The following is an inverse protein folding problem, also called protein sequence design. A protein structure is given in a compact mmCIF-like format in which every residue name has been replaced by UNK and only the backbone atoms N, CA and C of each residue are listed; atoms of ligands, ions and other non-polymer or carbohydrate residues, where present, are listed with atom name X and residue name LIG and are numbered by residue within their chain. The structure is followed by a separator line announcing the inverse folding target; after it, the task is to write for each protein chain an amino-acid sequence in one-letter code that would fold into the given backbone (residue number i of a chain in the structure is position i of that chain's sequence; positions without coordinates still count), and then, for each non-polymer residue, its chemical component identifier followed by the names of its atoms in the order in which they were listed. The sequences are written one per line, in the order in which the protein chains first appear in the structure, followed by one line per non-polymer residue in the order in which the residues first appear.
data_IF_892790997282
#
_entry.id   IF_892790997282
#
_cell.length_a   1.000
_cell.length_b   1.000
_cell.length_c   1.000
_cell.angle_alpha   90.00
_cell.angle_beta   90.00
_cell.angle_gamma   90.00
#
_symmetry.space_group_name_H-M   'P 1'
#
loop_
_entity.id
_entity.type
_entity.pdbx_description
1 polymer ?
#
# COMPACT_ATOMS: atom_id res chain seq x y z
N UNK A 1 49.53 1.70 12.63
CA UNK A 1 47.70 1.50 12.82
C UNK A 1 47.03 1.47 11.25
N UNK A 2 47.76 1.74 9.80
CA UNK A 2 46.61 1.58 9.13
C UNK A 2 46.48 0.13 8.38
N UNK A 3 46.93 -0.31 8.38
CA UNK A 3 46.99 -1.72 8.14
C UNK A 3 46.71 -3.01 8.46
N UNK A 4 46.40 -2.86 10.07
CA UNK A 4 45.74 -3.34 10.78
C UNK A 4 43.94 -3.15 10.74
N UNK A 5 43.72 -1.90 10.85
CA UNK A 5 42.33 -1.67 10.50
C UNK A 5 41.91 -2.00 9.26
N UNK A 6 42.59 -2.09 8.44
CA UNK A 6 42.08 -2.48 6.72
C UNK A 6 42.12 -4.25 6.59
N UNK A 7 43.05 -4.95 7.40
CA UNK A 7 42.83 -6.04 7.40
C UNK A 7 41.56 -6.49 8.01
N UNK A 8 41.37 -5.77 9.39
CA UNK A 8 40.03 -6.30 9.75
C UNK A 8 39.05 -5.60 9.46
N UNK A 9 39.15 -4.77 8.63
CA UNK A 9 37.56 -4.11 7.82
C UNK A 9 37.27 -5.55 6.66
N UNK A 10 38.52 -5.69 5.92
CA UNK A 10 38.69 -7.26 5.23
C UNK A 10 38.41 -8.58 5.39
N UNK A 11 38.68 -8.71 7.13
CA UNK A 11 38.09 -9.83 7.96
C UNK A 11 36.44 -9.76 7.91
N UNK A 12 36.12 -8.52 8.68
CA UNK A 12 34.64 -8.13 8.52
C UNK A 12 33.40 -8.38 7.56
N UNK A 13 34.25 -7.67 6.13
CA UNK A 13 33.95 -7.92 4.76
C UNK A 13 33.53 -9.31 4.10
N UNK A 14 34.65 -10.29 4.84
CA UNK A 14 35.01 -11.56 4.70
C UNK A 14 33.48 -12.41 5.42
N UNK A 15 33.92 -12.18 6.30
CA UNK A 15 32.71 -12.71 7.54
C UNK A 15 31.07 -12.84 6.89
N UNK A 16 30.79 -11.18 6.47
CA UNK A 16 29.59 -11.17 5.96
C UNK A 16 29.39 -11.62 4.40
N UNK A 17 29.97 -12.05 3.58
CA UNK A 17 30.22 -12.82 2.27
C UNK A 17 29.82 -14.33 2.51
N UNK A 18 30.50 -14.82 3.61
CA UNK A 18 30.72 -16.58 4.02
C UNK A 18 29.04 -16.28 4.76
N UNK A 19 28.59 -15.72 5.49
CA UNK A 19 27.51 -15.63 5.69
C UNK A 19 26.52 -15.59 4.66
N UNK A 20 26.28 -14.93 3.59
CA UNK A 20 25.60 -14.85 3.23
C UNK A 20 25.70 -15.56 2.18
N UNK A 21 26.51 -15.96 1.55
CA UNK A 21 27.11 -17.62 0.93
C UNK A 21 26.57 -18.71 1.73
N UNK A 22 26.33 -18.75 3.36
CA UNK A 22 25.57 -20.25 3.73
C UNK A 22 24.10 -20.02 3.39
N UNK A 23 23.90 -18.82 3.86
CA UNK A 23 22.10 -18.25 3.60
C UNK A 23 21.59 -19.02 2.32
N UNK A 24 22.58 -18.36 1.45
CA UNK A 24 21.98 -18.97 -0.24
C UNK A 24 22.37 -20.63 -0.77
N UNK A 25 23.10 -21.50 0.39
CA UNK A 25 23.14 -22.74 0.09
C UNK A 25 22.01 -23.15 1.35
N UNK A 26 21.60 -22.53 2.10
CA UNK A 26 20.15 -23.00 2.98
C UNK A 26 19.34 -22.42 2.46
N UNK A 27 19.03 -21.59 1.26
CA UNK A 27 17.72 -20.33 0.87
C UNK A 27 16.50 -21.89 0.36
N UNK A 28 17.65 -22.73 -0.81
CA UNK A 28 16.43 -24.04 -1.24
C UNK A 28 15.90 -24.90 -0.59
N UNK A 29 16.42 -25.12 0.83
CA UNK A 29 16.23 -25.83 1.75
C UNK A 29 14.58 -25.40 2.62
N UNK A 30 15.10 -23.88 3.16
CA UNK A 30 14.57 -22.93 3.83
C UNK A 30 13.11 -23.36 2.83
N UNK A 31 13.51 -22.93 1.44
CA UNK A 31 11.68 -22.57 0.18
C UNK A 31 11.43 -23.93 0.19
N UNK A 32 11.79 -25.09 0.39
CA UNK A 32 11.18 -26.35 0.05
C UNK A 32 10.54 -26.89 1.54
N UNK A 33 9.67 -28.03 1.58
CA UNK A 33 8.83 -28.42 2.07
C UNK A 33 9.43 -28.74 3.84
N UNK A 34 10.96 -28.63 3.69
CA UNK A 34 11.17 -28.93 5.35
C UNK A 34 11.24 -27.43 6.19
N UNK A 35 11.22 -26.39 5.39
CA UNK A 35 10.94 -25.29 6.00
C UNK A 35 9.68 -24.91 6.57
N UNK A 36 9.09 -25.24 6.02
CA UNK A 36 7.09 -25.47 6.04
C UNK A 36 7.14 -26.57 7.27
N UNK A 37 7.68 -27.50 7.11
CA UNK A 37 7.30 -28.50 8.29
C UNK A 37 7.78 -28.09 9.74
N UNK A 38 9.11 -27.58 9.67
CA UNK A 38 9.82 -26.83 10.47
C UNK A 38 9.12 -25.33 11.08
N UNK A 39 8.72 -24.93 10.54
CA UNK A 39 7.85 -23.51 10.74
C UNK A 39 6.35 -24.34 11.54
N UNK A 40 5.55 -25.30 11.00
CA UNK A 40 4.72 -25.60 12.07
C UNK A 40 4.55 -26.74 12.77
N UNK A 41 5.90 -26.91 12.72
CA UNK A 41 6.33 -27.83 14.00
C UNK A 41 6.50 -26.96 15.60
N UNK A 42 7.46 -26.15 15.14
CA UNK A 42 8.05 -24.63 16.04
C UNK A 42 6.26 -24.23 16.50
N UNK A 43 5.45 -23.44 15.74
CA UNK A 43 4.24 -23.16 16.20
C UNK A 43 3.45 -24.23 17.08
N UNK A 44 3.65 -24.97 16.79
CA UNK A 44 2.77 -26.03 17.74
C UNK A 44 3.37 -26.69 19.08
N UNK A 45 4.89 -26.36 19.04
CA UNK A 45 5.56 -25.99 20.38
C UNK A 45 5.38 -25.15 20.92
N UNK A 46 4.40 -24.03 20.70
CA UNK A 46 4.45 -22.76 21.25
C UNK A 46 2.72 -22.93 21.66
N UNK A 47 2.33 -22.99 20.55
CA UNK A 47 0.39 -22.44 20.72
C UNK A 47 -0.31 -24.20 20.78
N UNK A 48 0.40 -25.20 20.60
CA UNK A 48 -0.29 -26.40 21.04
C UNK A 48 -0.84 -26.90 19.13
N UNK A 49 -1.75 -27.67 19.56
CA UNK A 49 -2.09 -28.91 18.08
C UNK A 49 -3.57 -27.85 18.10
N UNK A 50 -3.58 -27.91 16.31
CA UNK A 50 -4.91 -27.15 15.74
C UNK A 50 -6.08 -27.21 16.10
N UNK A 51 -6.64 -28.43 16.76
CA UNK A 51 -7.83 -28.64 17.55
C UNK A 51 -8.03 -27.59 18.65
N UNK A 52 -6.96 -27.31 19.75
CA UNK A 52 -7.14 -26.40 20.51
C UNK A 52 -7.14 -25.26 20.14
N UNK A 53 -6.38 -24.93 19.18
CA UNK A 53 -6.61 -23.57 18.31
C UNK A 53 -7.88 -22.28 18.60
N UNK A 54 -8.89 -22.70 18.95
CA UNK A 54 -9.89 -21.64 19.52
C UNK A 54 -9.34 -20.71 21.33
N UNK A 55 -8.89 -21.95 21.85
CA UNK A 55 -8.57 -21.50 22.97
C UNK A 55 -6.74 -20.86 23.28
N UNK A 56 -6.02 -21.46 22.05
CA UNK A 56 -4.46 -20.97 22.34
C UNK A 56 -4.13 -19.73 21.53
N UNK A 57 -5.02 -19.67 20.82
CA UNK A 57 -4.98 -18.90 19.76
C UNK A 57 -6.05 -17.59 19.84
N UNK A 58 -6.22 -16.88 21.00
CA UNK A 58 -7.06 -15.56 20.93
C UNK A 58 -7.30 -14.60 20.15
N UNK A 59 -5.87 -13.95 19.92
CA UNK A 59 -6.40 -12.67 19.29
C UNK A 59 -6.83 -13.31 17.40
N UNK A 60 -5.92 -14.13 17.29
CA UNK A 60 -6.42 -14.26 16.20
C UNK A 60 -7.86 -15.01 15.97
N UNK A 61 -8.32 -15.60 16.81
CA UNK A 61 -10.56 -15.87 16.80
C UNK A 61 -10.54 -14.94 17.11
N UNK A 62 -10.20 -13.18 17.24
CA UNK A 62 -11.26 -12.15 17.72
C UNK A 62 -11.11 -11.88 16.36
N UNK A 63 -9.83 -11.69 15.80
CA UNK A 63 -9.76 -11.05 14.42
C UNK A 63 -9.79 -11.69 13.18
N UNK A 64 -10.11 -12.89 13.61
CA UNK A 64 -11.18 -13.41 12.25
C UNK A 64 -12.52 -13.58 12.05
N UNK A 65 -13.04 -13.61 13.60
CA UNK A 65 -14.40 -13.58 13.71
C UNK A 65 -14.71 -11.72 13.31
N UNK A 66 -13.83 -10.58 13.98
CA UNK A 66 -14.44 -9.29 13.41
C UNK A 66 -14.32 -9.41 11.79
N UNK A 67 -13.48 -9.71 10.67
CA UNK A 67 -13.42 -9.64 9.10
C UNK A 67 -14.36 -10.60 8.99
N UNK A 68 -14.87 -11.53 9.91
CA UNK A 68 -15.59 -13.17 8.98
C UNK A 68 -17.27 -11.76 8.66
N UNK A 69 -17.54 -11.01 9.66
CA UNK A 69 -18.69 -10.31 9.60
C UNK A 69 -18.83 -9.29 8.30
N UNK A 70 -18.07 -8.91 7.94
CA UNK A 70 -17.55 -7.86 6.81
C UNK A 70 -17.49 -8.39 5.10
N UNK A 71 -16.94 -10.00 5.30
CA UNK A 71 -16.38 -10.63 4.14
C UNK A 71 -16.97 -10.76 3.07
N UNK A 72 -18.17 -11.15 3.33
CA UNK A 72 -18.49 -11.56 2.22
C UNK A 72 -19.35 -10.56 1.79
N UNK A 73 -19.43 -9.42 1.58
CA UNK A 73 -19.71 -8.01 1.89
C UNK A 73 -18.37 -7.19 0.89
N UNK A 74 -17.36 -7.60 1.32
CA UNK A 74 -15.86 -6.57 1.16
C UNK A 74 -15.66 -7.56 -0.20
N UNK A 75 -15.60 -8.98 -0.59
CA UNK A 75 -16.24 -9.62 -1.40
C UNK A 75 -16.80 -9.81 -3.03
N UNK A 76 -18.34 -8.96 -2.89
CA UNK A 76 -19.09 -8.98 -3.48
C UNK A 76 -19.01 -7.39 -4.09
N UNK A 77 -18.44 -6.29 -3.34
CA UNK A 77 -17.96 -5.12 -3.58
C UNK A 77 -16.86 -5.42 -4.66
N UNK A 78 -16.06 -6.28 -4.38
CA UNK A 78 -14.75 -6.81 -5.11
C UNK A 78 -15.55 -7.22 -5.88
N UNK A 79 -16.18 -8.37 -6.26
CA UNK A 79 -16.82 -8.59 -8.10
C UNK A 79 -17.22 -7.81 -8.28
N UNK A 80 -18.40 -6.49 -7.97
CA UNK A 80 -19.08 -5.44 -8.70
C UNK A 80 -17.86 -4.45 -9.35
N UNK A 81 -16.61 -4.54 -8.45
CA UNK A 81 -15.64 -3.44 -9.17
C UNK A 81 -15.45 -4.17 -9.96
N UNK A 82 -14.81 -5.07 -10.33
CA UNK A 82 -14.03 -6.08 -11.83
C UNK A 82 -15.39 -6.44 -12.37
N UNK A 83 -16.41 -6.44 -12.37
CA UNK A 83 -17.19 -6.81 -13.44
C UNK A 83 -18.19 -5.09 -13.80
N UNK A 84 -17.70 -4.16 -12.98
CA UNK A 84 -18.02 -2.62 -13.48
C UNK A 84 -16.62 -2.78 -14.52
N UNK A 85 -15.54 -2.77 -14.09
CA UNK A 85 -13.83 -3.06 -15.01
C UNK A 85 -14.02 -3.72 -16.05
N UNK A 86 -14.71 -4.32 -16.22
CA UNK A 86 -14.59 -6.17 -17.36
C UNK A 86 -15.96 -4.92 -18.47
N UNK A 87 -17.12 -4.52 -18.14
CA UNK A 87 -18.07 -3.31 -18.46
C UNK A 87 -17.14 -1.97 -19.62
N UNK A 88 -16.82 -1.55 -18.64
CA UNK A 88 -16.41 -0.40 -18.99
C UNK A 88 -14.90 -0.65 -20.28
N UNK A 89 -14.41 -1.84 -19.76
CA UNK A 89 -13.33 -1.63 -21.33
C UNK A 89 -13.96 -2.41 -22.40
N UNK A 90 -15.28 -3.18 -22.17
CA UNK A 90 -16.59 -3.67 -22.96
C UNK A 90 -17.06 -2.50 -24.17
N UNK A 91 -17.06 -1.29 -23.30
CA UNK A 91 -17.63 0.04 -23.79
C UNK A 91 -16.59 1.09 -23.83
N UNK A 92 -15.34 0.56 -25.03
CA UNK A 92 -14.80 1.76 -25.34
C UNK A 92 -13.40 2.53 -24.21
N UNK A 93 -12.42 2.79 -24.39
CA UNK A 93 -11.51 3.11 -23.88
C UNK A 93 -11.31 4.43 -23.98
N UNK A 94 -12.25 5.21 -23.29
CA UNK A 94 -12.26 6.74 -22.60
C UNK A 94 -13.51 7.55 -22.08
N UNK A 95 -13.27 7.79 -20.94
CA UNK A 95 -13.88 8.28 -20.14
C UNK A 95 -13.71 8.03 -18.98
N UNK A 96 -12.92 9.26 -18.05
CA UNK A 96 -12.35 9.40 -17.32
C UNK A 96 -13.33 9.64 -16.08
N UNK A 97 -14.60 9.58 -15.04
CA UNK A 97 -15.43 10.37 -13.95
C UNK A 97 -14.61 11.74 -13.72
N UNK A 98 -15.72 12.51 -14.10
CA UNK A 98 -15.41 14.04 -13.49
C UNK A 98 -15.06 14.24 -11.91
N UNK A 99 -13.98 14.47 -11.53
CA UNK A 99 -13.04 14.57 -9.88
C UNK A 99 -13.99 16.61 -9.71
N UNK A 100 -14.78 16.67 -10.46
CA UNK A 100 -15.01 18.34 -10.68
C UNK A 100 -16.14 18.49 -9.27
N UNK A 101 -16.23 19.31 -8.36
CA UNK A 101 -16.97 19.41 -7.50
C UNK A 101 -17.41 20.45 -8.52
N UNK A 102 -19.03 20.54 -8.43
CA UNK A 102 -20.07 21.18 -9.69
C UNK A 102 -19.66 22.88 -9.47
N UNK A 103 -18.87 23.57 -10.27
CA UNK A 103 -19.78 24.66 -11.19
C UNK A 103 -19.37 24.51 -12.48
N UNK A 104 -19.91 24.41 -13.81
CA UNK A 104 -20.06 24.21 -14.67
C UNK A 104 -18.57 24.95 -15.84
N UNK A 105 -18.26 24.01 -15.93
CA UNK A 105 -17.32 24.37 -17.64
C UNK A 105 -16.85 23.00 -18.37
N UNK A 106 -17.29 23.26 -19.47
CA UNK A 106 -16.77 21.39 -20.23
C UNK A 106 -15.17 22.07 -21.34
N UNK A 107 -14.51 21.20 -20.99
CA UNK A 107 -13.00 21.34 -21.73
C UNK A 107 -12.64 20.04 -22.69
N UNK A 108 -12.41 20.32 -23.95
CA UNK A 108 -12.32 18.63 -25.07
C UNK A 108 -10.43 18.46 -24.35
N UNK A 109 -11.09 17.30 -24.86
CA UNK A 109 -9.72 16.32 -24.80
C UNK A 109 -8.85 16.38 -26.10
N UNK A 110 -7.44 16.13 -25.88
CA UNK A 110 -6.66 15.65 -26.59
C UNK A 110 -5.80 14.33 -26.70
N UNK A 111 -5.15 14.26 -27.52
CA UNK A 111 -4.39 12.49 -28.03
C UNK A 111 -3.67 11.57 -27.21
N UNK A 112 -3.80 10.37 -27.23
CA UNK A 112 -2.91 9.52 -26.72
C UNK A 112 -1.33 9.27 -27.49
N UNK A 113 -0.29 9.20 -26.66
CA UNK A 113 1.17 8.66 -26.99
C UNK A 113 1.40 7.32 -25.94
N UNK A 114 1.62 6.43 -26.79
CA UNK A 114 1.85 4.97 -25.73
C UNK A 114 3.24 5.23 -25.60
N UNK A 115 3.60 4.04 -24.84
CA UNK A 115 4.98 3.52 -24.79
C UNK A 115 4.87 2.24 -24.04
N UNK A 116 5.73 1.36 -24.40
CA UNK A 116 5.38 -0.52 -24.59
C UNK A 116 5.96 -0.53 -23.40
N UNK A 117 5.19 -2.34 -23.34
CA UNK A 117 5.28 -3.10 -22.21
C UNK A 117 6.71 -3.91 -21.92
N UNK A 118 7.30 -3.70 -21.05
CA UNK A 118 8.51 -4.46 -20.59
C UNK A 118 8.11 -5.39 -19.74
N UNK A 119 8.52 -6.93 -20.17
CA UNK A 119 7.69 -7.82 -19.69
C UNK A 119 9.32 -8.16 -18.54
N UNK A 120 8.86 -7.90 -17.20
CA UNK A 120 10.01 -8.20 -16.49
C UNK A 120 9.80 -9.23 -15.59
N UNK A 121 10.20 -10.56 -15.75
CA UNK A 121 10.10 -11.63 -14.70
C UNK A 121 9.73 -11.97 -13.45
N UNK A 122 9.16 -11.02 -12.81
CA UNK A 122 8.71 -10.63 -11.02
C UNK A 122 7.40 -11.84 -11.41
N UNK A 123 8.07 -13.04 -10.30
CA UNK A 123 6.30 -13.76 -10.70
C UNK A 123 5.18 -13.34 -9.80
N UNK A 124 4.27 -13.17 -10.69
CA UNK A 124 3.21 -12.47 -10.55
C UNK A 124 2.30 -12.58 -9.37
N UNK A 125 2.22 -11.88 -8.14
CA UNK A 125 1.23 -12.85 -7.13
C UNK A 125 -0.37 -13.06 -7.47
N UNK A 126 -0.35 -14.27 -6.81
CA UNK A 126 -1.50 -15.23 -7.23
C UNK A 126 -2.82 -14.20 -6.94
N UNK A 127 -3.92 -14.83 -7.90
CA UNK A 127 -5.29 -14.29 -7.39
C UNK A 127 -6.03 -14.82 -6.86
N UNK A 128 -6.51 -14.32 -5.44
CA UNK A 128 -7.73 -14.64 -4.57
C UNK A 128 -8.51 -15.88 -5.10
N UNK A 129 -8.93 -16.69 -5.03
CA UNK A 129 -9.92 -17.74 -5.40
C UNK A 129 -11.55 -17.31 -4.73
N UNK A 130 -11.48 -17.07 -3.74
CA UNK A 130 -12.69 -16.58 -2.57
C UNK A 130 -12.42 -18.10 -2.15
N UNK A 131 -11.39 -18.15 -1.65
CA UNK A 131 -11.07 -19.83 -0.69
C UNK A 131 -11.26 -18.76 0.83
N UNK A 132 -12.18 -19.75 1.75
CA UNK A 132 -12.37 -19.05 2.90
C UNK A 132 -11.24 -18.70 3.61
N UNK A 133 -10.26 -19.60 3.93
CA UNK A 133 -9.26 -19.01 5.05
C UNK A 133 -8.10 -17.84 3.93
N UNK A 134 -7.90 -17.99 2.67
CA UNK A 134 -7.15 -17.06 2.03
C UNK A 134 -8.05 -15.64 1.72
N UNK A 135 -9.56 -15.63 1.54
CA UNK A 135 -9.89 -14.44 1.78
C UNK A 135 -9.97 -13.27 2.64
N UNK A 136 -9.98 -14.27 3.85
CA UNK A 136 -10.42 -13.81 5.49
C UNK A 136 -8.51 -13.39 5.63
N UNK A 137 -7.89 -14.16 5.32
CA UNK A 137 -6.48 -13.40 6.08
C UNK A 137 -5.98 -12.43 5.11
N UNK A 138 -6.49 -12.24 3.63
CA UNK A 138 -6.13 -11.49 3.00
C UNK A 138 -6.72 -9.99 2.79
N UNK A 139 -7.93 -10.40 3.84
CA UNK A 139 -9.13 -8.98 3.72
C UNK A 139 -8.42 -8.51 5.33
N UNK A 140 -8.06 -9.46 6.50
CA UNK A 140 -7.60 -9.04 7.88
C UNK A 140 -6.27 -8.50 7.62
N UNK A 141 -5.06 -8.80 6.92
CA UNK A 141 -4.12 -8.49 6.76
C UNK A 141 -4.07 -7.01 6.04
N UNK A 142 -5.50 -6.54 5.30
CA UNK A 142 -5.43 -5.16 4.16
C UNK A 142 -5.79 -4.50 5.21
N UNK A 143 -7.08 -4.86 6.15
CA UNK A 143 -7.65 -3.76 7.32
C UNK A 143 -6.84 -3.66 8.31
N UNK A 144 -5.58 -4.38 8.97
CA UNK A 144 -4.89 -4.54 9.71
C UNK A 144 -3.95 -3.49 9.69
N UNK A 145 -3.38 -3.36 8.01
CA UNK A 145 -2.31 -2.69 7.85
C UNK A 145 -2.58 -0.95 7.46
N UNK A 146 -4.24 -1.25 7.09
CA UNK A 146 -5.09 0.38 7.12
C UNK A 146 -5.28 1.15 7.89
N UNK A 147 -5.26 0.72 8.97
CA UNK A 147 -5.60 1.39 10.65
C UNK A 147 -4.61 2.60 10.27
N UNK A 148 -5.30 3.48 11.20
CA UNK A 148 -4.31 4.87 11.40
C UNK A 148 -3.45 4.96 12.76
N UNK A 149 -3.78 3.72 13.73
CA UNK A 149 -3.10 3.40 15.06
C UNK A 149 -2.01 2.72 14.51
N UNK A 150 -0.63 2.91 15.21
CA UNK A 150 0.38 1.74 14.77
C UNK A 150 0.57 0.85 15.01
N UNK A 151 1.26 -0.30 14.22
CA UNK A 151 1.17 -1.97 14.85
C UNK A 151 2.00 -1.90 15.96
N UNK A 152 1.42 -2.39 16.92
CA UNK A 152 2.23 -3.20 18.06
C UNK A 152 2.39 -4.43 18.72
N UNK A 153 2.98 -5.04 19.54
CA UNK A 153 3.12 -6.47 19.48
C UNK A 153 2.23 -6.53 20.30
N UNK A 154 1.63 -6.07 20.98
CA UNK A 154 -0.01 -6.44 22.01
C UNK A 154 -1.06 -6.63 21.06
N UNK A 155 -1.24 -5.80 20.28
CA UNK A 155 -2.28 -5.98 19.14
C UNK A 155 -2.27 -7.26 17.84
N UNK A 156 -0.85 -8.05 17.96
CA UNK A 156 -0.78 -8.53 16.95
C UNK A 156 -1.30 -10.08 17.02
N UNK A 157 -1.79 -10.87 15.96
CA UNK A 157 -2.23 -12.21 16.17
C UNK A 157 -0.80 -13.60 16.11
N UNK A 158 -1.04 -13.82 17.11
CA UNK A 158 -0.31 -15.03 17.43
C UNK A 158 0.37 -15.28 16.30
N UNK A 159 -0.28 -16.05 15.11
CA UNK A 159 0.02 -16.51 13.49
C UNK A 159 1.37 -15.30 12.86
N UNK A 160 1.03 -13.91 13.19
CA UNK A 160 1.66 -13.07 12.48
C UNK A 160 2.69 -12.34 13.58
N UNK A 161 2.80 -12.42 14.29
CA UNK A 161 4.09 -12.08 15.04
C UNK A 161 5.43 -11.72 14.60
N UNK A 162 5.64 -13.23 13.90
CA UNK A 162 6.87 -12.70 13.14
C UNK A 162 6.98 -12.04 11.48
N UNK A 163 5.99 -11.29 11.30
CA UNK A 163 5.81 -10.83 10.33
C UNK A 163 5.37 -9.24 10.50
N UNK A 164 5.54 -9.07 11.81
CA UNK A 164 4.88 -7.29 12.66
C UNK A 164 5.82 -6.60 12.03
N UNK A 165 7.54 -6.57 11.54
CA UNK A 165 8.10 -5.34 11.09
C UNK A 165 8.03 -5.40 9.55
N UNK A 166 7.58 -6.48 8.71
CA UNK A 166 7.25 -6.75 7.47
C UNK A 166 5.30 -5.50 7.52
N UNK A 167 4.77 -6.26 8.35
CA UNK A 167 3.53 -5.25 8.07
C UNK A 167 3.38 -3.58 8.71
N UNK A 168 4.25 -3.31 9.42
CA UNK A 168 4.84 -2.15 9.84
C UNK A 168 5.25 -1.24 8.64
N UNK A 169 5.80 -1.92 7.73
CA UNK A 169 6.81 -1.28 6.38
C UNK A 169 5.55 -0.74 5.55
N UNK A 170 4.53 -1.97 5.13
CA UNK A 170 3.16 -1.90 4.69
C UNK A 170 2.92 -1.05 4.57
N UNK A 171 2.00 -0.75 6.45
CA UNK A 171 1.23 0.28 7.25
C UNK A 171 2.32 1.87 6.46
N UNK A 172 3.10 1.76 6.69
CA UNK A 172 3.63 3.05 6.85
C UNK A 172 3.90 3.26 5.19
N UNK A 173 4.25 2.85 4.24
CA UNK A 173 3.94 3.01 2.76
C UNK A 173 2.37 3.16 2.73
N UNK A 174 1.27 2.66 2.91
CA UNK A 174 0.15 3.23 2.88
C UNK A 174 -0.02 4.49 3.70
N UNK A 175 0.12 4.84 4.80
CA UNK A 175 0.26 6.09 5.16
C UNK A 175 0.87 7.11 4.32
N UNK A 176 2.02 7.09 3.73
CA UNK A 176 2.47 7.62 2.96
C UNK A 176 2.16 7.89 1.72
N UNK A 177 1.26 6.65 1.20
CA UNK A 177 0.19 7.16 0.14
C UNK A 177 -0.63 7.87 0.03
N UNK A 178 -1.71 8.09 1.39
CA UNK A 178 -2.27 9.18 1.90
C UNK A 178 -2.02 10.52 2.42
N UNK A 179 -0.78 10.55 2.57
CA UNK A 179 -0.49 11.53 2.68
C UNK A 179 0.28 12.80 1.19
N UNK A 180 0.79 11.42 0.46
CA UNK A 180 0.99 12.38 -0.68
C UNK A 180 -0.28 12.41 -2.15
N UNK A 181 -1.09 11.84 -1.45
CA UNK A 181 -2.61 11.69 -2.37
C UNK A 181 -3.23 12.85 -2.00
N UNK A 182 -2.84 13.42 -0.71
CA UNK A 182 -3.98 14.35 -0.10
C UNK A 182 -3.20 15.88 -0.67
N UNK A 183 -2.00 15.32 -0.37
CA UNK A 183 -1.07 16.25 -0.67
C UNK A 183 -1.52 17.12 -2.69
N UNK A 184 -1.86 15.97 -3.63
CA UNK A 184 -1.74 16.07 -4.43
C UNK A 184 -3.00 16.92 -4.50
N UNK A 185 -3.90 16.56 -4.01
CA UNK A 185 -5.39 17.45 -3.61
C UNK A 185 -5.16 18.59 -3.20
N UNK A 186 -4.47 19.01 -2.50
CA UNK A 186 -4.30 20.04 -2.02
C UNK A 186 -3.36 21.22 -3.47
N UNK A 187 -2.81 20.67 -3.78
CA UNK A 187 -1.93 20.95 -4.90
C UNK A 187 -2.74 21.92 -6.07
N UNK A 188 -3.78 20.68 -6.87
CA UNK A 188 -4.66 20.73 -7.63
C UNK A 188 -5.04 22.06 -7.60
N UNK A 189 -6.44 21.37 -5.91
CA UNK A 189 -6.90 22.81 -5.34
C UNK A 189 -6.24 24.24 -5.54
N UNK A 190 -5.18 24.36 -5.13
CA UNK A 190 -4.01 25.80 -4.83
C UNK A 190 -3.99 26.48 -6.58
N UNK A 191 -3.16 25.14 -7.22
CA UNK A 191 -3.17 25.72 -8.70
C UNK A 191 -4.17 26.19 -9.52
N UNK A 192 -5.59 25.37 -8.90
CA UNK A 192 -6.88 25.91 -9.91
C UNK A 192 -7.49 27.33 -9.45
N UNK A 193 -7.11 27.26 -7.69
CA UNK A 193 -7.59 28.83 -7.29
C UNK A 193 -7.04 29.83 -7.94
N UNK A 194 -5.25 29.92 -7.81
CA UNK A 194 -4.69 30.67 -7.99
C UNK A 194 -4.39 31.38 -10.32
N UNK A 195 -5.13 30.23 -10.68
CA UNK A 195 -5.11 30.00 -11.61
C UNK A 195 -3.49 30.10 -12.31
N UNK A 196 -2.36 29.77 -12.04
CA UNK A 196 -1.07 29.24 -12.20
C UNK A 196 -1.04 28.56 -13.31
N UNK A 197 -1.96 27.65 -13.74
CA UNK A 197 -1.53 26.44 -14.98
C UNK A 197 -2.69 26.99 -15.89
N UNK A 198 -2.23 27.02 -16.82
CA UNK A 198 -3.06 27.75 -18.68
C UNK A 198 -3.45 26.18 -19.60
N UNK A 199 -3.12 25.09 -19.05
CA UNK A 199 -2.57 24.00 -20.01
C UNK A 199 -2.95 22.69 -18.66
N UNK A 200 -3.87 21.57 -18.83
CA UNK A 200 -4.09 19.95 -18.23
C UNK A 200 -2.77 19.99 -18.09
N UNK A 201 -1.87 19.78 -19.39
CA UNK A 201 -0.45 18.96 -19.42
C UNK A 201 0.65 19.84 -18.39
N UNK A 202 0.14 21.30 -17.83
CA UNK A 202 1.25 21.50 -17.31
C UNK A 202 1.20 21.00 -16.12
N UNK A 203 -0.15 20.57 -15.53
CA UNK A 203 -1.03 20.42 -14.40
C UNK A 203 -0.16 19.38 -14.03
N UNK A 204 0.09 18.67 -14.87
CA UNK A 204 0.41 16.80 -14.49
C UNK A 204 1.68 16.52 -14.62
N UNK A 205 2.70 17.63 -15.12
CA UNK A 205 3.91 17.94 -15.32
C UNK A 205 4.22 18.15 -13.52
N UNK A 206 3.54 19.24 -13.37
CA UNK A 206 3.87 19.57 -11.87
C UNK A 206 3.40 18.46 -10.76
N UNK A 207 2.19 18.07 -10.83
CA UNK A 207 1.70 17.07 -10.21
C UNK A 207 2.87 15.66 -10.08
N UNK A 208 3.23 15.60 -11.09
CA UNK A 208 4.32 14.08 -11.28
C UNK A 208 5.76 14.43 -10.74
N UNK A 209 5.79 15.92 -10.59
CA UNK A 209 7.01 16.53 -9.98
C UNK A 209 7.28 16.27 -8.65
N UNK A 210 6.25 17.01 -8.06
CA UNK A 210 5.55 16.81 -6.41
C UNK A 210 5.85 15.48 -6.33
N UNK A 211 4.79 14.77 -6.70
CA UNK A 211 4.46 13.22 -6.37
C UNK A 211 6.50 12.21 -6.30
N UNK A 212 7.32 13.17 -7.48
CA UNK A 212 8.53 12.21 -6.96
C UNK A 212 9.30 12.52 -6.03
N UNK A 213 8.97 14.28 -5.68
CA UNK A 213 9.92 15.27 -4.83
C UNK A 213 9.54 14.53 -3.30
N UNK A 214 8.30 14.35 -3.33
CA UNK A 214 7.66 14.03 -1.50
C UNK A 214 7.94 12.53 -1.17
N UNK A 215 7.83 11.60 -2.49
CA UNK A 215 7.98 10.41 -2.67
C UNK A 215 9.68 10.36 -2.01
N UNK A 216 10.43 11.18 -2.40
CA UNK A 216 11.67 11.17 -1.82
C UNK A 216 12.33 11.43 -0.63
N UNK A 217 11.39 12.74 -0.37
CA UNK A 217 11.15 12.92 1.30
C UNK A 217 10.82 12.35 2.23
N UNK A 218 9.56 11.64 2.02
CA UNK A 218 9.03 10.93 2.85
C UNK A 218 9.77 9.33 2.90
N UNK A 219 10.65 9.45 2.00
CA UNK A 219 11.62 8.01 2.55
C UNK A 219 12.49 8.12 2.53
N UNK A 220 13.13 9.67 2.97
CA UNK A 220 14.86 9.91 3.32
C UNK A 220 14.47 10.53 4.93
N UNK A 221 13.14 11.30 4.91
CA UNK A 221 13.29 11.84 6.60
C UNK A 221 11.68 11.16 7.64
N UNK A 222 12.31 10.23 8.62
CA UNK A 222 11.60 9.49 9.83
C UNK A 222 10.60 11.03 10.36
N UNK A 223 10.85 12.17 10.63
CA UNK A 223 9.82 12.76 10.80
C UNK A 223 9.58 14.16 10.61
N UNK A 224 8.58 13.85 9.15
CA UNK A 224 8.36 15.02 8.20
C UNK A 224 7.27 15.64 8.33
N UNK A 225 6.89 17.02 8.67
CA UNK A 225 6.06 17.83 9.14
C UNK A 225 5.27 18.84 8.05
N UNK A 226 4.29 19.36 8.70
CA UNK A 226 3.29 19.77 7.15
C UNK A 226 4.11 20.70 6.85
N UNK A 227 5.04 21.43 7.10
CA UNK A 227 5.66 22.63 6.68
C UNK A 227 6.85 21.90 5.65
N UNK A 228 7.37 20.98 6.12
CA UNK A 228 8.45 20.47 4.85
C UNK A 228 8.00 19.70 3.49
N UNK A 229 6.12 19.33 3.75
CA UNK A 229 5.75 19.05 3.08
C UNK A 229 5.11 20.37 1.98
N UNK A 230 4.62 21.19 2.57
CA UNK A 230 4.51 22.47 1.66
C UNK A 230 5.92 23.19 1.32
N UNK A 231 6.54 23.18 1.71
CA UNK A 231 7.74 23.94 0.66
C UNK A 231 8.39 22.67 -0.20
N UNK A 232 7.80 21.56 -0.10
CA UNK A 232 8.79 20.39 -1.16
C UNK A 232 7.27 20.68 -2.03
N UNK A 233 6.38 20.74 -1.76
CA UNK A 233 5.21 21.12 -2.85
C UNK A 233 5.51 22.40 -3.71
N UNK A 234 6.14 23.61 -2.86
CA UNK A 234 5.96 24.43 -4.00
C UNK A 234 7.56 24.95 -4.08
N UNK A 235 8.35 24.36 -4.60
CA UNK A 235 10.02 23.84 -5.21
C UNK A 235 9.26 24.45 -7.15
N UNK A 236 8.37 24.28 -7.13
CA UNK A 236 8.36 24.64 -8.44
C UNK A 236 7.73 25.66 -8.82
N UNK A 237 7.64 27.14 -7.95
CA UNK A 237 7.39 28.64 -7.92
C UNK A 237 8.49 29.40 -7.95
N UNK A 238 9.27 29.23 -8.84
CA UNK A 238 10.20 30.19 -9.50
C UNK A 238 9.80 31.46 -10.13
N UNK A 239 10.14 32.90 -9.18
CA UNK A 239 9.56 33.60 -9.39
C UNK A 239 8.35 34.30 -8.62
N UNK A 240 7.63 33.82 -8.24
CA UNK A 240 6.58 34.66 -7.80
C UNK A 240 6.92 35.74 -6.54
N UNK A 241 5.98 36.37 -5.97
CA UNK A 241 5.73 37.30 -5.20
C UNK A 241 6.03 37.19 -4.28
N UNK A 242 7.07 37.24 -3.04
CA UNK A 242 7.04 36.56 -2.04
C UNK A 242 6.51 36.84 -1.26
N UNK A 243 5.42 37.79 -0.91
CA UNK A 243 4.44 38.07 -0.11
C UNK A 243 3.13 37.00 -0.42
N UNK A 244 2.90 36.81 -1.91
CA UNK A 244 1.88 35.97 -2.32
C UNK A 244 2.26 34.24 -2.33
N UNK A 245 3.84 34.01 -2.35
CA UNK A 245 4.15 32.65 -1.90
C UNK A 245 3.96 32.27 -0.34
N UNK A 246 4.16 32.87 0.42
CA UNK A 246 3.70 33.19 1.88
C UNK A 246 2.50 32.66 2.19
N UNK A 247 1.76 33.74 1.74
CA UNK A 247 0.37 33.64 2.00
C UNK A 247 0.03 32.31 1.22
N UNK A 248 0.20 31.66 0.57
CA UNK A 248 0.02 30.58 -0.29
C UNK A 248 0.36 29.41 0.29
N UNK A 249 1.48 29.23 1.12
CA UNK A 249 2.25 27.91 1.82
C UNK A 249 1.38 27.77 3.14
N UNK A 250 0.81 29.21 3.73
CA UNK A 250 0.16 29.17 4.84
C UNK A 250 -1.11 28.49 4.55
N UNK A 251 -2.08 28.87 3.08
CA UNK A 251 -3.11 28.30 2.79
C UNK A 251 -3.19 27.17 2.95
N UNK A 252 -1.89 26.20 2.13
CA UNK A 252 -1.66 24.88 2.11
C UNK A 252 -1.60 24.14 3.40
N UNK A 253 -0.67 24.85 4.17
CA UNK A 253 -0.49 23.98 5.46
C UNK A 253 -1.46 24.02 6.22
N UNK A 254 -2.36 24.92 6.25
CA UNK A 254 -3.93 24.96 7.41
C UNK A 254 -5.06 24.29 6.22
N UNK A 255 -5.00 23.77 5.13
CA UNK A 255 -5.69 23.04 3.92
C UNK A 255 -5.30 21.70 4.55
N UNK A 256 -3.86 21.03 4.23
CA UNK A 256 -3.39 19.93 4.55
C UNK A 256 -3.60 19.74 6.46
N UNK A 257 -3.26 20.22 7.22
CA UNK A 257 -3.30 19.54 8.81
C UNK A 257 -4.77 19.55 8.57
N UNK A 258 -5.71 20.34 8.06
CA UNK A 258 -7.19 20.35 8.17
C UNK A 258 -7.63 18.99 7.54
N UNK A 259 -7.24 18.86 6.47
CA UNK A 259 -7.42 17.32 5.46
C UNK A 259 -6.55 15.93 6.18
N UNK A 260 -5.50 16.13 6.75
CA UNK A 260 -4.98 15.19 7.46
C UNK A 260 -5.08 14.73 9.55
N UNK A 261 -6.17 15.34 9.65
CA UNK A 261 -7.10 15.10 11.01
C UNK A 261 -7.65 13.98 10.89
N UNK A 262 -7.83 12.77 12.04
CA UNK A 262 -8.69 12.13 12.39
C UNK A 262 -10.26 12.76 12.30
N UNK A 263 -11.18 11.89 11.03
CA UNK A 263 -11.98 12.24 11.60
C UNK A 263 -12.69 12.92 10.37
N UNK A 264 -11.98 14.01 9.77
CA UNK A 264 -11.70 14.42 8.33
C UNK A 264 -12.50 14.19 7.31
N UNK A 265 -13.43 14.69 5.92
CA UNK A 265 -13.95 13.73 5.28
C UNK A 265 -12.64 14.02 4.01
N UNK A 266 -12.16 14.52 3.90
CA UNK A 266 -10.81 14.38 3.17
C UNK A 266 -9.96 12.99 3.32
N UNK A 267 -10.19 13.22 4.98
CA UNK A 267 -9.00 11.95 5.06
C UNK A 267 -10.13 10.67 4.96
N UNK A 268 -11.29 10.41 5.61
CA UNK A 268 -12.05 9.02 5.65
C UNK A 268 -11.70 8.97 3.84
N UNK A 269 -11.92 9.69 2.80
CA UNK A 269 -12.04 9.47 1.30
C UNK A 269 -11.19 8.97 0.45
N UNK A 270 -10.03 9.82 0.76
CA UNK A 270 -8.62 9.24 0.97
C UNK A 270 -8.36 7.62 1.19
N UNK A 271 -8.22 7.58 2.04
CA UNK A 271 -7.82 6.71 3.12
C UNK A 271 -8.86 5.27 3.04
N UNK A 272 -10.36 5.50 2.61
CA UNK A 272 -11.33 4.26 1.88
C UNK A 272 -10.38 4.24 0.24
N UNK A 273 -10.33 5.31 -0.43
CA UNK A 273 -9.33 4.65 -1.75
C UNK A 273 -8.34 4.43 -2.29
N UNK A 274 -7.23 4.64 -0.62
CA UNK A 274 -6.10 4.01 -1.04
C UNK A 274 -6.61 2.38 -0.72
N UNK A 275 -6.97 2.61 0.46
CA UNK A 275 -7.56 0.55 1.21
C UNK A 275 -8.09 0.18 -0.22
N UNK A 276 -9.35 0.78 -1.17
CA UNK A 276 -9.86 0.24 -2.11
C UNK A 276 -8.91 -0.90 -3.10
N UNK A 277 -7.82 0.46 -3.35
CA UNK A 277 -6.98 0.25 -4.29
C UNK A 277 -5.59 -0.85 -3.95
N UNK A 278 -5.59 -0.70 -2.77
CA UNK A 278 -4.69 -2.14 -2.24
C UNK A 278 -5.42 -3.71 -2.25
N UNK A 279 -6.82 -3.15 -2.10
CA UNK A 279 -8.15 -4.44 -1.95
C UNK A 279 -8.01 -5.24 -3.78
N UNK A 280 -7.51 -3.95 -4.52
CA UNK A 280 -7.55 -4.65 -5.70
C UNK A 280 -6.83 -5.46 -5.99
N UNK A 281 -5.08 -5.39 -5.79
CA UNK A 281 -4.37 -6.13 -5.57
C UNK A 281 -4.13 -7.00 -4.71
N UNK A 282 -4.76 -7.26 -3.54
CA UNK A 282 -4.59 -8.10 -2.50
C UNK A 282 -5.41 -9.17 -2.64
N UNK A 283 -6.71 -9.18 -3.03
CA UNK A 283 -7.63 -10.07 -3.75
C UNK A 283 -7.36 -10.42 -5.64
N UNK A 284 -7.03 -9.08 -6.29
CA UNK A 284 -6.70 -9.54 -7.82
C UNK A 284 -5.43 -10.35 -8.11
N UNK A 285 -4.82 -10.16 -6.76
CA UNK A 285 -3.26 -10.56 -8.01
C UNK A 285 -2.48 -9.14 -8.00
N UNK A 286 -1.26 -9.28 -8.42
CA UNK A 286 -0.11 -8.28 -9.03
C UNK A 286 -0.08 -7.99 -10.71
N UNK A 287 -1.01 -8.64 -11.16
CA UNK A 287 -0.88 -9.20 -12.87
C UNK A 287 -2.18 -7.78 -13.20
N UNK A 288 -2.02 -7.60 -14.60
CA UNK A 288 -2.78 -6.90 -14.98
C UNK A 288 -4.13 -6.63 -14.50
N UNK A 289 -5.06 -7.37 -13.90
CA UNK A 289 -6.36 -7.03 -13.64
C UNK A 289 -6.44 -5.68 -12.38
N UNK A 290 -5.48 -6.65 -11.42
CA UNK A 290 -5.29 -6.28 -9.94
C UNK A 290 -4.67 -4.80 -9.83
N UNK A 291 -3.69 -4.69 -11.04
CA UNK A 291 -2.98 -2.65 -10.72
C UNK A 291 -4.20 -1.97 -11.82
N UNK A 292 -5.24 -2.64 -12.98
CA UNK A 292 -5.98 -1.77 -13.15
C UNK A 292 -7.34 -1.29 -12.73
N UNK A 293 -7.47 -2.30 -11.45
CA UNK A 293 -8.60 -1.91 -10.49
C UNK A 293 -7.90 -0.26 -9.26
N UNK A 294 -6.40 -1.18 -9.27
CA UNK A 294 -5.90 -0.17 -8.47
C UNK A 294 -5.84 1.48 -8.82
N UNK A 295 -5.68 1.28 -10.10
CA UNK A 295 -5.32 2.43 -10.93
C UNK A 295 -6.61 3.15 -10.83
N UNK A 296 -7.91 2.46 -11.34
CA UNK A 296 -9.34 2.91 -11.41
C UNK A 296 -9.44 3.57 -9.94
N UNK A 297 -8.85 3.17 -8.94
CA UNK A 297 -9.47 3.88 -7.47
C UNK A 297 -8.37 4.98 -7.13
N UNK A 298 -6.99 5.04 -7.09
CA UNK A 298 -6.17 6.05 -7.09
C UNK A 298 -6.82 7.40 -8.54
N UNK A 299 -7.29 7.14 -9.63
CA UNK A 299 -7.53 8.05 -10.60
C UNK A 299 -9.13 8.83 -9.74
N UNK A 300 -9.94 8.61 -9.08
CA UNK A 300 -10.94 9.25 -8.36
C UNK A 300 -10.45 10.01 -7.14
N UNK A 301 -9.35 10.25 -6.87
CA UNK A 301 -8.37 11.04 -5.87
C UNK A 301 -7.40 11.51 -6.65
N UNK A 302 -6.93 11.48 -7.93
CA UNK A 302 -5.91 12.18 -8.99
C UNK A 302 -4.55 11.64 -9.15
N UNK A 303 -4.27 10.22 -7.91
CA UNK A 303 -3.45 9.77 -7.33
C UNK A 303 -2.73 8.82 -8.51
N UNK A 304 -3.40 8.60 -9.75
CA UNK A 304 -2.91 7.25 -10.57
C UNK A 304 -1.46 6.97 -10.62
N UNK A 305 -0.48 8.12 -10.42
CA UNK A 305 1.14 7.80 -10.24
C UNK A 305 1.46 7.33 -9.13
N UNK A 306 0.45 7.01 -8.03
CA UNK A 306 0.96 5.94 -6.74
C UNK A 306 0.73 4.79 -6.83
N UNK A 307 0.03 4.04 -8.21
CA UNK A 307 -0.08 2.74 -8.49
C UNK A 307 0.63 2.15 -8.33
N UNK A 308 1.72 1.95 -8.60
CA UNK A 308 3.09 0.74 -8.43
C UNK A 308 3.85 1.03 -7.31
N UNK A 309 3.29 2.04 -6.38
CA UNK A 309 3.68 2.00 -4.64
C UNK A 309 2.88 1.31 -4.10
N UNK A 310 1.73 1.25 -4.31
CA UNK A 310 0.03 0.65 -4.15
C UNK A 310 0.80 -1.21 -4.34
N UNK A 311 0.73 -1.06 -5.21
CA UNK A 311 1.14 -2.65 -6.13
C UNK A 311 2.16 -3.18 -5.47
N UNK A 312 2.96 -2.55 -4.89
CA UNK A 312 4.59 -3.31 -4.37
C UNK A 312 4.53 -3.03 -2.44
N UNK A 313 3.33 -2.50 -2.30
CA UNK A 313 3.13 -2.60 -0.96
C UNK A 313 1.61 -3.88 -0.59
N UNK A 314 0.94 -4.09 -1.25
CA UNK A 314 -0.11 -5.14 -0.87
C UNK A 314 0.77 -6.33 -1.40
N UNK A 315 1.69 -6.81 -2.46
CA UNK A 315 2.54 -7.38 -3.12
C UNK A 315 2.84 -8.31 -1.82
N UNK A 316 3.26 -7.47 -0.66
CA UNK A 316 4.08 -7.92 0.24
C UNK A 316 3.08 -8.83 1.29
N UNK A 317 1.78 -7.66 1.50
CA UNK A 317 0.21 -8.26 2.11
C UNK A 317 -0.16 -9.35 1.19
N UNK A 318 0.06 -9.96 -0.18
CA UNK A 318 -0.15 -11.48 -0.98
C UNK A 318 0.75 -12.59 -0.07
N UNK A 319 1.95 -12.00 -0.12
CA UNK A 319 3.36 -13.21 0.27
C UNK A 319 2.86 -13.17 1.60
N UNK A 320 2.81 -12.35 2.60
CA UNK A 320 2.55 -13.04 3.84
C UNK A 320 1.01 -13.69 3.91
N UNK A 321 0.13 -13.45 3.52
CA UNK A 321 -1.25 -14.07 3.55
C UNK A 321 -0.80 -15.43 2.96
N UNK A 322 -0.23 -15.74 1.17
CA UNK A 322 0.11 -17.21 1.15
C UNK A 322 0.75 -17.77 1.85
N UNK A 323 2.15 -16.98 2.46
CA UNK A 323 3.18 -18.18 3.66
C UNK A 323 1.92 -18.58 4.85
N UNK A 324 1.66 -17.55 5.58
CA UNK A 324 0.12 -17.73 6.74
C UNK A 324 -0.64 -18.82 6.08
N UNK A 325 -1.23 -18.88 5.37
CA UNK A 325 -1.99 -20.22 4.93
C UNK A 325 -1.39 -21.10 5.07
N UNK A 326 -0.17 -21.34 4.60
CA UNK A 326 0.52 -22.47 3.96
C UNK A 326 1.45 -22.82 5.80
N UNK A 327 1.51 -22.01 6.58
CA UNK A 327 1.77 -22.82 7.51
C UNK A 327 0.70 -22.64 8.27
N UNK A 328 0.18 -22.10 8.88
CA UNK A 328 -1.28 -21.73 9.53
C UNK A 328 -2.47 -22.31 9.54
N UNK A 329 -2.41 -22.61 8.36
CA UNK A 329 -4.40 -23.49 7.62
C UNK A 329 -4.51 -24.26 8.70
N UNK A 330 -3.66 -25.29 9.01
CA UNK A 330 -4.81 -25.93 9.93
C UNK A 330 -5.45 -25.43 10.97
N UNK A 331 -4.77 -24.44 11.66
CA UNK A 331 -5.47 -23.68 13.10
C UNK A 331 -6.53 -22.56 12.60
N UNK A 332 -6.23 -21.78 11.43
CA UNK A 332 -7.01 -21.21 10.82
C UNK A 332 -8.34 -21.87 10.49
N UNK A 333 -8.40 -23.00 10.06
CA UNK A 333 -9.35 -24.06 9.86
C UNK A 333 -10.24 -23.96 10.76
N UNK A 334 -9.61 -24.77 11.80
CA UNK A 334 -10.19 -25.00 13.81
C UNK A 334 -10.65 -23.70 13.76
N UNK A 335 -10.49 -22.78 13.69
CA UNK A 335 -11.03 -21.24 14.19
C UNK A 335 -11.79 -21.25 13.68
N UNK A 336 -11.82 -21.01 12.60
CA UNK A 336 -13.21 -20.81 11.31
C UNK A 336 -14.31 -21.86 11.61
N UNK A 337 -14.31 -23.21 12.11
CA UNK A 337 -15.22 -24.02 12.04
C UNK A 337 -15.95 -23.47 13.44
N UNK A 338 -15.05 -22.89 14.32
CA UNK A 338 -15.54 -23.21 15.44
C UNK A 338 -16.30 -21.35 15.35
N UNK A 339 -16.62 -20.37 15.19
CA UNK A 339 -16.93 -18.60 14.91
C UNK A 339 -17.87 -18.96 13.84
#
# INVERSE_FOLDING_TARGET
MKGLRFVLRKIQALKHEISKARIRILEPFIKGPAGLEYLQKAFTNHYGSPNDAPASLPLTTQWLSAVRVDSEQEWDEYIDSLSAFRTSNARCPQGLPSTIFRTGGSVPVASKIGSPATISTVSEQPECKGEKVDLLLRLFLLKLVSEVEGLTVETMPETLKLNLCRLRTVQSQLQKIIVISTSILVLRQTLLSEKLVTSPVDMENIVSQCVKRLSELLDSVEDVGISEIVETMNGFSEGNDVKKLRARKEVMANMLAKSLRAGDAIFTRVSRTVYLAARGVVLGGSGIKGRELTEMALRRVGAALLTEKVVEAAEVLVVVATVSSRVHGPWYDQVIKNI
#
